data_IF_838474410045
#
_entry.id   IF_838474410045
#
_cell.length_a   1.000
_cell.length_b   1.000
_cell.length_c   1.000
_cell.angle_alpha   90.00
_cell.angle_beta   90.00
_cell.angle_gamma   90.00
#
_symmetry.space_group_name_H-M   'P 1'
#
loop_
_entity.id
_entity.type
_entity.pdbx_description
1 polymer ?
#
# COMPACT_ATOMS: atom_id res chain seq x y z
N UNK A 1 11.57 -15.78 -8.19
CA UNK A 1 11.01 -15.89 -7.19
C UNK A 1 9.86 -15.12 -6.36
N UNK A 2 8.70 -15.25 -6.08
CA UNK A 2 7.85 -14.55 -5.33
C UNK A 2 8.37 -13.53 -4.10
N UNK A 3 8.74 -13.61 -3.22
CA UNK A 3 9.58 -13.34 -2.27
C UNK A 3 11.09 -13.10 -2.41
N UNK A 4 11.81 -12.01 -1.79
CA UNK A 4 13.12 -11.77 -1.39
C UNK A 4 13.32 -11.09 -0.24
N UNK A 5 14.78 -10.89 0.41
CA UNK A 5 15.13 -10.14 1.27
C UNK A 5 16.05 -9.22 0.88
N UNK A 6 16.29 -7.75 1.47
CA UNK A 6 17.28 -7.06 1.81
C UNK A 6 17.44 -6.13 2.36
N UNK A 7 18.81 -6.25 2.92
CA UNK A 7 19.46 -5.52 4.17
C UNK A 7 19.54 -4.30 4.25
N UNK A 8 18.75 -3.24 4.61
CA UNK A 8 18.91 -1.27 4.94
C UNK A 8 20.48 -1.46 5.53
N UNK A 9 20.73 -0.09 5.13
CA UNK A 9 22.25 0.62 5.02
C UNK A 9 22.20 0.50 6.99
N UNK A 10 21.46 0.11 7.71
CA UNK A 10 21.07 -0.25 9.18
C UNK A 10 21.72 -1.75 9.81
N UNK A 11 21.89 -1.98 8.58
CA UNK A 11 21.91 -3.51 8.91
C UNK A 11 20.56 -4.49 9.01
N UNK A 12 19.43 -3.83 8.92
CA UNK A 12 18.00 -4.48 9.16
C UNK A 12 17.73 -5.45 7.97
N UNK A 13 17.32 -6.61 8.57
CA UNK A 13 16.66 -7.46 7.19
C UNK A 13 15.28 -7.46 7.19
N UNK A 14 14.87 -6.97 5.45
CA UNK A 14 13.15 -6.86 5.08
C UNK A 14 13.03 -7.70 4.70
N UNK A 15 11.80 -8.49 4.69
CA UNK A 15 11.21 -9.29 3.79
C UNK A 15 10.42 -8.64 2.74
N UNK A 16 10.29 -8.89 1.55
CA UNK A 16 9.71 -8.49 0.29
C UNK A 16 8.96 -9.52 -0.58
N UNK A 17 7.64 -8.89 -0.64
CA UNK A 17 6.22 -9.77 -1.84
C UNK A 17 6.25 -8.99 -2.99
N UNK A 18 5.97 -10.00 -3.90
CA UNK A 18 6.54 -8.74 -5.45
C UNK A 18 4.98 -9.71 -5.81
N UNK A 19 3.73 -8.77 -5.88
CA UNK A 19 2.53 -9.22 -6.19
C UNK A 19 2.62 -9.62 -7.85
N UNK A 20 3.65 -9.18 -8.72
CA UNK A 20 3.37 -9.36 -10.13
C UNK A 20 3.36 -11.26 -10.38
N UNK A 21 4.60 -11.88 -9.15
CA UNK A 21 5.04 -12.95 -9.24
C UNK A 21 3.93 -14.10 -8.81
N UNK A 22 2.73 -13.51 -8.63
CA UNK A 22 1.84 -14.32 -7.81
C UNK A 22 0.81 -14.36 -9.24
N UNK A 23 0.40 -15.41 -9.46
CA UNK A 23 -0.89 -15.99 -10.13
C UNK A 23 -2.45 -14.93 -9.20
N UNK A 24 -2.63 -15.52 -7.93
CA UNK A 24 -3.63 -14.48 -7.54
C UNK A 24 -3.71 -12.89 -7.42
N UNK A 25 -2.51 -12.36 -7.64
CA UNK A 25 -2.27 -11.12 -7.78
C UNK A 25 -1.97 -10.03 -8.84
N UNK A 26 -1.56 -10.85 -10.24
CA UNK A 26 -1.03 -10.66 -11.27
C UNK A 26 -2.27 -9.63 -12.07
N UNK A 27 -3.20 -9.60 -11.48
CA UNK A 27 -4.43 -8.63 -11.84
C UNK A 27 -4.23 -7.09 -11.51
N UNK A 28 -3.56 -7.17 -10.25
CA UNK A 28 -3.51 -5.88 -10.41
C UNK A 28 -4.51 -5.06 -8.68
N UNK A 29 -3.89 -4.14 -8.29
CA UNK A 29 -4.94 -3.72 -7.81
C UNK A 29 -4.98 -2.30 -7.33
N UNK A 30 -6.26 -1.45 -6.84
CA UNK A 30 -5.81 -0.14 -6.59
C UNK A 30 -5.03 -0.33 -5.49
N UNK A 31 -3.96 1.08 -5.34
CA UNK A 31 -3.42 1.69 -4.07
C UNK A 31 -4.10 1.47 -3.05
N UNK A 32 -5.42 1.86 -2.46
CA UNK A 32 -5.57 1.25 -1.30
C UNK A 32 -6.07 -0.27 -0.77
N UNK A 33 -6.42 -0.93 -1.98
CA UNK A 33 -6.94 -2.36 -1.60
C UNK A 33 -5.34 -3.12 -1.76
N UNK A 34 -4.45 -2.56 -2.43
CA UNK A 34 -3.16 -3.16 -2.12
C UNK A 34 -2.74 -2.80 -1.06
N UNK A 35 -2.25 -2.06 -0.11
CA UNK A 35 -2.16 -1.90 0.72
C UNK A 35 -2.75 -2.44 1.89
N UNK A 36 -4.12 -2.46 1.83
CA UNK A 36 -4.46 -4.15 2.71
C UNK A 36 -4.16 -4.93 2.34
N UNK A 37 -4.18 -5.43 1.50
CA UNK A 37 -3.53 -6.77 1.07
C UNK A 37 -2.47 -6.71 2.25
N UNK A 38 -1.09 -5.93 1.69
CA UNK A 38 -0.11 -6.42 2.46
C UNK A 38 -0.41 -5.84 3.64
N UNK A 39 -1.21 -5.17 4.92
CA UNK A 39 -1.27 -5.04 6.23
C UNK A 39 -2.43 -6.38 6.48
N UNK A 40 -2.90 -7.07 5.75
CA UNK A 40 -3.24 -8.87 5.96
C UNK A 40 -2.22 -9.74 6.44
N UNK A 41 -0.71 -9.28 6.37
CA UNK A 41 0.34 -10.15 6.60
C UNK A 41 1.28 -9.63 7.36
N UNK A 42 0.97 -8.65 8.07
CA UNK A 42 1.63 -7.44 9.17
C UNK A 42 3.14 -7.39 8.02
N UNK A 43 3.16 -6.70 6.63
CA UNK A 43 3.80 -5.54 5.73
C UNK A 43 2.73 -4.57 5.48
N UNK A 44 3.60 -3.42 4.76
CA UNK A 44 2.73 -2.42 4.32
C UNK A 44 3.41 -2.44 2.85
N UNK A 45 2.76 -1.36 1.98
CA UNK A 45 3.33 -0.87 0.45
C UNK A 45 4.88 -1.03 0.72
N UNK A 46 6.23 -1.27 -0.09
CA UNK A 46 7.44 -0.64 -0.02
C UNK A 46 7.01 0.91 0.30
N UNK A 47 8.52 1.00 1.02
CA UNK A 47 8.85 2.25 0.89
C UNK A 47 10.72 2.60 0.90
N UNK A 48 10.43 2.51 -0.31
CA UNK A 48 12.13 2.95 -0.75
C UNK A 48 12.85 4.15 -0.44
N UNK A 49 13.43 3.45 0.67
CA UNK A 49 14.26 4.76 2.10
C UNK A 49 15.61 5.27 1.10
N UNK A 50 15.95 4.26 0.85
CA UNK A 50 17.26 4.58 0.21
C UNK A 50 17.81 4.88 -1.01
N UNK A 51 18.82 5.22 -1.84
CA UNK A 51 18.85 5.03 -3.64
C UNK A 51 19.58 3.29 -4.00
N UNK A 52 20.27 2.15 -2.69
CA UNK A 52 20.43 1.31 -2.88
C UNK A 52 19.56 0.42 -3.00
N UNK A 53 18.59 1.01 -1.89
CA UNK A 53 17.21 -0.09 -2.10
C UNK A 53 16.33 -0.04 -3.01
N UNK A 54 16.16 1.33 -3.84
CA UNK A 54 15.42 1.51 -4.83
C UNK A 54 16.07 1.13 -5.88
N UNK A 55 17.37 0.88 -6.10
CA UNK A 55 18.36 0.18 -7.25
C UNK A 55 17.75 -1.31 -7.35
N UNK A 56 18.14 -2.07 -6.51
CA UNK A 56 17.47 -3.24 -5.81
C UNK A 56 16.31 -3.41 -6.31
N UNK A 57 15.41 -2.68 -5.72
CA UNK A 57 13.92 -2.57 -6.52
C UNK A 57 13.56 -3.05 -7.52
N UNK A 58 14.50 -2.19 -8.19
CA UNK A 58 14.40 -2.26 -10.36
C UNK A 58 14.77 -3.16 -10.84
N UNK A 59 15.44 -3.79 -9.93
CA UNK A 59 15.96 -4.80 -10.57
C UNK A 59 15.36 -5.97 -10.87
N UNK A 60 14.16 -6.48 -9.66
CA UNK A 60 13.20 -7.17 -9.54
C UNK A 60 12.55 -7.42 -10.76
N UNK A 61 12.49 -6.39 -12.11
CA UNK A 61 12.00 -6.81 -13.04
C UNK A 61 10.36 -6.26 -13.03
N UNK A 62 10.62 -5.07 -12.48
CA UNK A 62 9.02 -4.52 -12.53
C UNK A 62 8.49 -4.46 -14.29
N UNK A 63 6.91 -4.73 -13.76
CA UNK A 63 6.25 -4.79 -14.94
C UNK A 63 6.21 -3.53 -15.53
N UNK A 64 5.77 -3.23 -16.99
CA UNK A 64 5.71 -2.02 -17.87
C UNK A 64 4.31 -1.21 -17.07
N UNK A 65 3.47 -1.65 -16.48
CA UNK A 65 2.24 -0.89 -15.90
C UNK A 65 3.54 -0.15 -14.34
N UNK A 66 3.94 -0.29 -13.69
CA UNK A 66 4.88 -0.56 -12.58
C UNK A 66 4.36 -0.92 -11.49
N UNK A 67 4.83 -0.40 -10.54
CA UNK A 67 4.32 -0.89 -9.20
C UNK A 67 3.43 0.31 -7.68
N UNK A 68 2.92 -0.39 -7.36
CA UNK A 68 2.43 0.86 -6.09
C UNK A 68 3.65 0.39 -5.04
N UNK A 69 3.95 1.59 -4.36
CA UNK A 69 5.14 1.95 -3.49
C UNK A 69 3.92 2.80 -1.76
N UNK A 70 4.29 2.56 -0.96
CA UNK A 70 3.45 3.20 0.42
C UNK A 70 3.70 5.01 -0.03
N UNK A 71 3.83 5.61 -1.15
CA UNK A 71 3.94 6.74 -1.08
C UNK A 71 2.71 7.90 -1.38
N UNK A 72 2.46 8.49 -0.15
CA UNK A 72 0.93 9.21 -1.11
C UNK A 72 1.50 10.92 -0.42
N UNK A 73 0.92 11.56 -1.74
CA UNK A 73 0.65 13.23 -1.66
C UNK A 73 0.27 13.54 -0.01
N UNK A 74 0.71 14.21 1.02
CA UNK A 74 -0.31 15.01 2.05
C UNK A 74 0.35 16.44 1.48
N UNK A 75 -0.97 17.53 1.30
CA UNK A 75 -0.56 18.81 1.04
C UNK A 75 0.10 18.90 -0.55
N UNK A 76 1.33 19.33 -0.40
CA UNK A 76 1.56 20.26 -1.36
C UNK A 76 2.59 18.96 -2.96
N UNK A 77 2.05 19.41 -3.71
CA UNK A 77 2.69 18.59 -5.43
C UNK A 77 4.39 18.32 -4.66
N UNK A 78 4.36 19.10 -3.99
CA UNK A 78 6.15 18.93 -4.39
C UNK A 78 6.47 19.41 -2.79
N UNK A 79 7.13 18.29 -1.90
CA UNK A 79 7.65 18.05 -0.63
C UNK A 79 6.55 17.66 0.26
N UNK A 80 5.15 17.14 -0.33
CA UNK A 80 4.41 16.51 0.04
C UNK A 80 4.24 14.49 0.44
N UNK A 81 4.92 14.27 -0.28
CA UNK A 81 5.49 12.97 -0.54
C UNK A 81 5.38 12.04 0.98
N UNK A 82 4.98 10.80 1.53
CA UNK A 82 5.16 10.57 2.71
C UNK A 82 4.57 8.80 2.59
N UNK A 83 5.21 7.91 3.27
CA UNK A 83 5.08 6.54 3.42
C UNK A 83 4.95 6.33 4.42
N UNK A 84 4.84 4.92 4.95
CA UNK A 84 5.30 4.18 6.14
C UNK A 84 7.31 4.60 6.77
N UNK A 85 7.70 4.25 5.92
CA UNK A 85 9.21 4.36 6.16
C UNK A 85 9.68 5.69 4.62
N UNK A 86 9.01 6.29 4.08
CA UNK A 86 9.53 6.89 3.16
C UNK A 86 9.39 8.62 4.01
N UNK A 87 10.68 9.14 3.89
CA UNK A 87 11.09 10.51 4.50
C UNK A 87 10.20 11.69 3.59
N UNK A 88 10.41 12.54 3.93
CA UNK A 88 9.46 13.80 3.27
C UNK A 88 10.65 14.44 1.95
N UNK A 89 10.32 13.95 0.86
CA UNK A 89 10.78 14.43 -0.50
C UNK A 89 10.98 15.83 -0.57
N UNK A 90 11.51 16.43 0.53
CA UNK A 90 12.16 18.12 0.26
C UNK A 90 12.79 18.50 -0.78
N UNK A 91 12.92 17.98 -1.62
CA UNK A 91 13.49 18.26 -3.28
C UNK A 91 13.29 17.18 -4.16
N UNK A 92 13.30 17.30 -5.46
CA UNK A 92 13.11 16.10 -6.45
C UNK A 92 14.59 15.50 -6.63
N UNK A 93 15.30 16.05 -5.47
CA UNK A 93 16.96 15.59 -5.56
C UNK A 93 17.09 14.09 -4.77
N UNK A 94 16.20 14.12 -4.15
CA UNK A 94 16.25 12.61 -2.93
C UNK A 94 15.36 11.70 -3.47
N UNK A 95 14.02 12.05 -4.49
CA UNK A 95 13.44 10.97 -5.15
C UNK A 95 13.78 10.84 -6.54
N UNK A 96 13.62 9.48 -6.98
CA UNK A 96 14.10 9.11 -8.34
C UNK A 96 12.69 9.24 -9.60
N UNK A 97 12.57 10.83 -9.71
CA UNK A 97 11.37 10.93 -10.43
C UNK A 97 11.59 10.84 -11.82
N UNK A 98 10.42 10.24 -12.65
CA UNK A 98 10.71 10.45 -14.38
C UNK A 98 10.76 12.22 -14.32
N UNK A 99 11.22 12.28 -15.80
CA UNK A 99 11.04 13.89 -16.52
C UNK A 99 9.90 14.05 -16.24
N UNK A 100 9.81 15.69 -15.35
CA UNK A 100 8.44 16.14 -15.64
C UNK A 100 7.23 16.44 -14.37
N UNK A 101 7.55 15.41 -13.19
CA UNK A 101 7.39 14.46 -12.16
C UNK A 101 7.65 15.07 -11.00
N UNK A 102 6.47 14.60 -9.97
CA UNK A 102 5.12 14.89 -9.70
C UNK A 102 4.70 15.98 -10.82
N UNK A 103 3.63 15.59 -11.67
CA UNK A 103 2.36 16.50 -12.11
C UNK A 103 1.03 16.79 -11.93
N UNK A 104 0.82 16.01 -11.18
CA UNK A 104 -0.51 15.60 -11.14
C UNK A 104 -1.69 15.96 -12.54
N UNK A 105 -0.86 15.61 -13.48
CA UNK A 105 -1.77 16.35 -15.29
C UNK A 105 -2.91 15.52 -14.60
N UNK A 106 -3.50 14.16 -14.55
CA UNK A 106 -4.46 13.75 -14.60
C UNK A 106 -5.32 14.01 -13.39
N UNK A 107 -5.34 15.10 -12.35
CA UNK A 107 -5.80 16.20 -11.12
C UNK A 107 -5.99 17.11 -11.95
N UNK A 108 -6.21 17.62 -12.67
CA UNK A 108 -6.07 18.84 -13.15
C UNK A 108 -7.11 19.23 -14.24
N UNK A 109 -8.42 17.70 -14.89
CA UNK A 109 -9.21 17.60 -15.37
C UNK A 109 -10.74 18.11 -15.23
N UNK A 110 -11.68 18.73 -15.61
CA UNK A 110 -13.37 18.24 -14.85
C UNK A 110 -13.32 16.84 -15.02
N UNK A 111 -13.77 16.30 -13.64
CA UNK A 111 -14.40 14.60 -13.94
C UNK A 111 -15.03 14.14 -15.36
N UNK A 112 -14.16 13.43 -15.56
CA UNK A 112 -14.47 12.80 -17.03
C UNK A 112 -13.94 11.15 -16.86
N UNK A 113 -14.56 10.61 -17.76
CA UNK A 113 -13.45 8.87 -17.74
C UNK A 113 -12.50 8.88 -18.53
N UNK A 114 -11.37 8.54 -18.00
CA UNK A 114 -10.02 8.09 -19.05
C UNK A 114 -9.98 6.96 -19.08
N UNK A 115 -9.07 6.15 -20.41
CA UNK A 115 -9.19 4.74 -20.44
C UNK A 115 -7.09 4.64 -20.42
N UNK A 116 -7.17 3.61 -19.17
CA UNK A 116 -5.48 3.61 -19.01
C UNK A 116 -5.10 2.68 -19.87
N UNK A 117 -3.83 3.30 -20.85
CA UNK A 117 -3.88 3.14 -22.24
C UNK A 117 -2.70 1.56 -22.13
N UNK A 118 -2.59 0.73 -20.27
CA UNK A 118 -1.52 0.02 -19.91
C UNK A 118 -2.47 -0.91 -20.05
N UNK A 119 -3.35 -0.99 -19.13
CA UNK A 119 -4.21 -2.06 -18.78
C UNK A 119 -6.00 -2.35 -19.69
N UNK A 120 -6.13 -1.09 -20.23
CA UNK A 120 -7.17 -0.80 -21.18
C UNK A 120 -8.95 -0.62 -19.54
N UNK A 121 -8.81 -0.15 -18.66
CA UNK A 121 -9.45 0.00 -17.51
C UNK A 121 -9.89 1.57 -18.08
N UNK A 122 -11.30 1.98 -17.53
CA UNK A 122 -11.41 3.27 -17.25
C UNK A 122 -11.27 3.47 -15.82
N UNK A 123 -11.04 4.88 -15.73
CA UNK A 123 -10.63 5.92 -14.43
C UNK A 123 -10.99 6.77 -14.20
N UNK A 124 -11.79 7.40 -13.68
CA UNK A 124 -11.96 8.75 -13.09
C UNK A 124 -10.53 10.22 -13.18
N UNK A 125 -10.89 10.49 -14.16
CA UNK A 125 -9.95 11.96 -14.74
C UNK A 125 -10.49 13.19 -13.56
N UNK A 126 -9.47 13.95 -13.63
CA UNK A 126 -10.17 15.08 -12.83
C UNK A 126 -9.96 14.56 -11.01
N UNK A 127 -9.26 13.89 -10.63
CA UNK A 127 -8.90 12.87 -9.46
C UNK A 127 -7.41 13.00 -9.18
N UNK A 128 -7.41 13.49 -7.99
CA UNK A 128 -5.75 13.87 -7.42
C UNK A 128 -5.06 12.90 -7.86
N UNK A 129 -3.37 13.12 -8.43
CA UNK A 129 -2.63 11.84 -8.30
C UNK A 129 -2.03 12.04 -7.33
N UNK A 130 -2.54 11.34 -6.15
CA UNK A 130 -2.24 11.40 -4.66
C UNK A 130 -1.32 9.63 -4.43
N UNK A 131 -0.96 9.33 -5.63
CA UNK A 131 -0.27 7.95 -5.23
C UNK A 131 1.09 8.01 -5.62
N UNK A 132 1.72 7.36 -5.05
CA UNK A 132 3.69 6.85 -5.68
C UNK A 132 3.84 5.74 -6.49
N UNK A 133 4.05 5.44 -7.61
CA UNK A 133 4.01 4.10 -8.40
C UNK A 133 5.45 4.52 -8.70
N UNK A 134 6.08 3.36 -9.09
CA UNK A 134 6.77 3.43 -9.73
C UNK A 134 6.86 2.93 -10.74
N UNK A 135 7.42 3.43 -11.94
CA UNK A 135 6.56 3.02 -13.57
C UNK A 135 7.77 2.37 -14.43
N UNK A 136 7.64 1.79 -15.35
CA UNK A 136 8.56 1.11 -16.07
C UNK A 136 8.08 1.78 -17.79
N UNK A 137 8.57 2.81 -17.48
CA UNK A 137 8.37 4.02 -19.35
C UNK A 137 9.80 4.24 -19.87
N UNK A 138 9.65 4.93 -20.86
CA UNK A 138 10.67 4.85 -21.53
C UNK A 138 11.86 5.98 -21.43
N UNK A 139 11.80 6.57 -20.34
CA UNK A 139 12.34 7.34 -19.45
C UNK A 139 13.35 6.55 -18.84
N UNK A 140 13.53 5.12 -18.58
CA UNK A 140 13.44 3.84 -17.40
C UNK A 140 12.20 3.84 -16.56
N UNK A 141 12.69 3.06 -15.25
CA UNK A 141 12.29 2.53 -14.38
C UNK A 141 12.55 3.36 -13.19
N UNK A 142 11.10 4.36 -12.95
CA UNK A 142 11.44 5.91 -11.97
C UNK A 142 10.38 5.99 -11.54
N UNK A 143 9.79 7.18 -10.84
CA UNK A 143 8.98 7.56 -10.09
C UNK A 143 8.10 8.36 -10.45
N UNK A 144 6.76 8.40 -10.59
CA UNK A 144 5.47 8.61 -11.12
C UNK A 144 4.42 9.08 -10.14
N UNK A 145 3.46 10.54 -10.26
CA UNK A 145 2.70 10.30 -9.33
C UNK A 145 1.38 10.01 -10.23
N UNK A 146 0.52 9.01 -9.66
CA UNK A 146 -0.32 8.41 -10.36
C UNK A 146 -1.86 7.94 -9.83
N UNK A 147 -3.23 8.54 -10.37
CA UNK A 147 -3.82 8.13 -9.46
C UNK A 147 -4.32 6.87 -8.81
N UNK A 148 -4.92 6.89 -7.77
CA UNK A 148 -4.82 5.86 -6.72
C UNK A 148 -5.69 5.01 -6.80
N UNK A 149 -6.62 5.11 -7.68
CA UNK A 149 -7.88 3.99 -8.26
C UNK A 149 -7.10 2.77 -9.55
N UNK A 150 -5.99 3.26 -9.58
CA UNK A 150 -5.21 2.30 -11.07
C UNK A 150 -5.05 1.19 -10.50
N UNK A 151 -5.01 0.45 -11.36
CA UNK A 151 -4.87 -1.00 -10.93
C UNK A 151 -3.39 -1.28 -11.11
N UNK A 152 -2.32 -1.43 -10.48
CA UNK A 152 -0.98 -1.60 -10.43
C UNK A 152 -0.90 -3.06 -9.63
N UNK A 153 0.48 -3.68 -10.27
CA UNK A 153 1.13 -4.64 -9.45
C UNK A 153 1.85 -3.60 -8.46
N UNK A 154 2.40 -4.42 -7.27
CA UNK A 154 2.29 -3.61 -5.85
C UNK A 154 3.85 -4.78 -5.28
N UNK A 155 4.64 -4.06 -4.20
CA UNK A 155 5.41 -4.52 -3.28
C UNK A 155 5.07 -4.55 -1.98
N UNK A 156 5.03 -5.89 -1.01
CA UNK A 156 4.74 -5.53 0.30
C UNK A 156 6.26 -5.83 0.74
N UNK A 157 6.56 -5.04 1.64
CA UNK A 157 7.77 -5.33 2.29
C UNK A 157 7.50 -5.34 3.97
N UNK A 158 7.86 -5.80 4.62
CA UNK A 158 7.66 -6.06 6.05
C UNK A 158 7.62 -4.92 6.96
N UNK A 159 6.82 -4.80 7.97
CA UNK A 159 6.46 -3.55 8.96
C UNK A 159 6.81 -3.67 9.95
N UNK A 160 7.51 -2.65 10.66
CA UNK A 160 8.42 -2.92 11.85
C UNK A 160 7.02 -2.73 12.75
N UNK A 161 5.98 -1.71 12.60
CA UNK A 161 5.19 -1.25 13.35
C UNK A 161 4.40 -2.51 13.20
N UNK A 162 3.61 -2.96 12.67
CA UNK A 162 2.99 -4.09 12.50
C UNK A 162 3.39 -5.48 13.09
N UNK A 163 4.58 -5.63 12.61
CA UNK A 163 5.24 -7.22 13.84
C UNK A 163 5.60 -6.69 14.84
N UNK A 164 5.63 -5.39 15.50
CA UNK A 164 5.85 -5.39 16.96
C UNK A 164 4.01 -5.41 17.58
N UNK A 165 2.83 -4.71 16.57
CA UNK A 165 2.04 -4.76 17.03
C UNK A 165 1.66 -5.97 17.48
N UNK A 166 1.65 -7.33 16.58
CA UNK A 166 1.45 -8.41 16.77
C UNK A 166 2.38 -9.31 17.61
N UNK A 167 3.58 -8.50 18.15
CA UNK A 167 4.25 -9.51 18.90
C UNK A 167 5.28 -10.33 18.30
N UNK A 168 5.51 -9.80 16.97
CA UNK A 168 6.53 -11.02 15.97
C UNK A 168 7.92 -10.51 15.97
N UNK A 169 7.81 -9.28 16.47
CA UNK A 169 9.01 -8.45 16.18
C UNK A 169 10.40 -8.49 17.65
N UNK A 170 11.13 -9.52 18.20
CA UNK A 170 11.97 -8.94 19.11
C UNK A 170 12.78 -7.74 18.62
N UNK A 171 12.13 -6.72 19.91
CA UNK A 171 12.98 -5.92 19.91
C UNK A 171 14.12 -6.09 20.65
N UNK A 172 15.31 -5.98 20.18
CA UNK A 172 16.56 -5.98 20.11
C UNK A 172 16.85 -6.87 21.35
N UNK A 173 18.38 -7.67 21.22
CA UNK A 173 18.91 -8.13 21.62
C UNK A 173 19.02 -8.18 23.56
N UNK A 174 18.69 -9.48 23.74
CA UNK A 174 18.34 -9.10 25.15
C UNK A 174 17.64 -11.01 25.23
N UNK A 175 18.57 -11.35 26.20
CA UNK A 175 18.50 -12.89 26.56
C UNK A 175 17.41 -13.52 26.39
N UNK A 176 16.94 -14.26 26.20
CA UNK A 176 16.00 -15.31 26.19
C UNK A 176 15.67 -15.83 27.56
N UNK A 177 14.88 -15.00 28.31
CA UNK A 177 13.93 -15.53 29.19
C UNK A 177 12.66 -16.53 28.91
N UNK A 178 13.33 -17.76 29.20
CA UNK A 178 12.11 -18.98 29.56
C UNK A 178 10.87 -18.50 29.73
N UNK A 179 9.42 -18.56 28.77
CA UNK A 179 8.35 -18.72 29.56
C UNK A 179 7.83 -19.73 28.70
N UNK A 180 7.33 -20.97 28.66
CA UNK A 180 6.10 -21.29 27.99
C UNK A 180 4.66 -20.70 28.90
N UNK A 181 3.97 -20.29 28.30
CA UNK A 181 2.45 -19.78 27.97
C UNK A 181 2.33 -20.07 26.58
N UNK A 182 1.68 -21.09 26.05
CA UNK A 182 -0.08 -21.26 25.23
C UNK A 182 -0.91 -20.44 26.02
N UNK A 183 -0.91 -19.10 25.53
CA UNK A 183 -2.39 -18.08 25.72
C UNK A 183 -2.98 -18.15 24.15
N UNK A 184 -4.07 -18.67 23.93
CA UNK A 184 -5.08 -18.80 23.15
C UNK A 184 -5.55 -17.45 23.10
N UNK A 185 -5.06 -17.25 21.75
CA UNK A 185 -6.02 -15.88 21.62
C UNK A 185 -6.95 -15.27 21.73
N UNK A 186 -7.74 -15.37 23.01
CA UNK A 186 -8.74 -14.10 23.06
C UNK A 186 -8.49 -12.97 22.96
N UNK A 187 -9.07 -12.25 22.43
CA UNK A 187 -9.27 -10.73 22.85
C UNK A 187 -9.63 -10.20 23.98
N UNK A 188 -9.05 -9.80 25.25
CA UNK A 188 -9.70 -8.92 26.24
C UNK A 188 -9.99 -7.77 25.69
N UNK A 189 -11.46 -7.70 25.54
CA UNK A 189 -11.55 -5.94 25.61
C UNK A 189 -11.31 -5.39 26.75
N UNK A 190 -10.89 -4.09 26.71
CA UNK A 190 -10.57 -2.95 27.33
C UNK A 190 -11.16 -2.10 26.53
N UNK A 191 -12.23 -1.24 27.16
CA UNK A 191 -12.86 -0.31 26.86
C UNK A 191 -12.23 1.06 26.63
N UNK A 192 -12.52 1.97 25.71
CA UNK A 192 -12.14 3.52 25.19
C UNK A 192 -11.01 3.74 24.55
N UNK A 193 -11.64 3.51 22.92
CA UNK A 193 -11.46 4.74 22.43
C UNK A 193 -12.04 4.75 21.04
N UNK A 194 -13.26 5.33 20.90
CA UNK A 194 -14.03 5.47 19.78
C UNK A 194 -13.63 5.49 18.13
N UNK A 195 -13.37 4.36 18.03
CA UNK A 195 -12.91 4.56 16.42
C UNK A 195 -13.10 3.00 15.41
N UNK A 196 -14.74 2.87 15.52
CA UNK A 196 -14.82 1.50 14.77
C UNK A 196 -14.68 1.17 13.45
N UNK A 197 -13.56 0.77 12.91
CA UNK A 197 -13.15 0.37 11.82
C UNK A 197 -14.49 -0.83 11.25
N UNK A 198 -15.37 -0.73 11.18
CA UNK A 198 -16.19 -1.86 10.82
C UNK A 198 -16.53 -2.17 9.03
N UNK A 199 -15.61 -3.44 9.04
CA UNK A 199 -15.58 -3.51 6.83
C UNK A 199 -16.97 -3.12 6.22
N UNK A 200 -16.57 -2.42 5.81
CA UNK A 200 -18.31 -2.74 4.81
C UNK A 200 -18.95 -3.56 3.96
N UNK A 201 -19.99 -4.29 4.84
CA UNK A 201 -20.22 -5.61 4.24
C UNK A 201 -21.04 -5.28 3.16
N UNK A 202 -20.68 -6.13 1.49
CA UNK A 202 -21.26 -6.35 0.88
C UNK A 202 -22.75 -6.43 0.86
N UNK A 203 -24.03 -5.68 0.84
CA UNK A 203 -25.71 -5.82 1.24
C UNK A 203 -26.36 -6.29 0.09
N UNK A 204 -26.30 -7.37 -0.71
CA UNK A 204 -27.35 -7.42 -1.38
C UNK A 204 -27.90 -8.69 -0.56
N UNK A 205 -29.33 -8.02 -0.29
CA UNK A 205 -30.64 -8.77 -0.48
C UNK A 205 -32.32 -8.26 -0.43
N UNK A 206 -32.74 -8.35 -1.56
CA UNK A 206 -34.40 -8.20 -1.67
C UNK A 206 -34.60 -9.14 -0.81
N UNK A 207 -35.79 -8.77 -0.22
CA UNK A 207 -37.06 -9.54 0.27
C UNK A 207 -37.73 -8.58 1.50
N UNK A 208 -38.53 -8.14 0.56
CA UNK A 208 -39.59 -7.21 1.63
C UNK A 208 -40.49 -8.35 1.53
N UNK A 209 -41.18 -8.61 3.03
CA UNK A 209 -42.74 -8.73 3.31
C UNK A 209 -42.85 -9.04 5.05
N UNK A 210 -44.52 -7.96 5.54
CA UNK A 210 -44.09 -7.54 6.58
C UNK A 210 -44.69 -8.07 7.92
N UNK A 211 -44.33 -7.65 9.26
CA UNK A 211 -44.46 -8.41 10.43
C UNK A 211 -45.89 -7.82 10.60
N UNK A 212 -46.84 -8.97 11.24
CA UNK A 212 -48.20 -8.66 11.21
C UNK A 212 -47.85 -7.96 12.83
N UNK A 213 -48.70 -6.64 13.41
CA UNK A 213 -48.90 -6.13 14.68
C UNK A 213 -49.78 -7.08 15.18
N UNK A 214 -49.60 -7.50 16.81
CA UNK A 214 -50.43 -7.47 17.94
C UNK A 214 -50.42 -6.58 18.75
N UNK A 215 -50.63 -5.99 18.98
CA UNK A 215 -51.06 -5.53 20.79
C UNK A 215 -52.71 -4.93 20.53
N UNK A 216 -53.14 -5.84 21.94
CA UNK A 216 -54.18 -5.40 22.61
C UNK A 216 -55.11 -4.13 23.14
N UNK A 217 -56.23 -3.65 21.82
CA UNK A 217 -56.64 -3.45 23.27
C UNK A 217 -58.20 -3.16 22.67
#
# INVERSE_FOLDING_TARGET
RIHSSFTDSRGVNHNYFFSWLDSRTQAGFTWSDARGICRRHCMDLVSPETPWENSWLKQQGIPGQGIWTSGTKQGSLVNGWFGERLKPQTTALNGDWSSGQPDNNDGTGEQNWARSENDGFYYEKGRDEGCLAVMNNFDGIKWNDQACNLRKAFVCEDSDSLLSFVGLRNSGGGNFGNSNNNRDFRPVGNSNNNGDFRPVGNNNNWNSRPNGNNNNN
#
